data_IF_005121269624
#
_entry.id   IF_005121269624
#
_cell.length_a   1.000
_cell.length_b   1.000
_cell.length_c   1.000
_cell.angle_alpha   90.00
_cell.angle_beta   90.00
_cell.angle_gamma   90.00
#
_symmetry.space_group_name_H-M   'P 1'
#
loop_
_entity.id
_entity.type
_entity.pdbx_description
1 polymer ?
#
# COMPACT_ATOMS: atom_id res chain seq x y z
N UNK A 1 25.93 2.28 16.53
CA UNK A 1 25.82 1.82 14.89
C UNK A 1 24.18 2.38 14.46
N UNK A 2 24.17 2.75 13.91
CA UNK A 2 22.82 3.43 13.53
C UNK A 2 22.25 2.53 12.81
N UNK A 3 20.73 2.06 14.07
CA UNK A 3 20.02 1.22 12.85
C UNK A 3 19.25 1.38 11.91
N UNK A 4 19.22 0.85 10.90
CA UNK A 4 18.63 0.83 9.19
C UNK A 4 17.66 0.06 9.17
N UNK A 5 16.61 0.16 9.31
CA UNK A 5 15.29 -0.63 9.87
C UNK A 5 14.05 -0.59 9.78
N UNK A 6 13.00 -1.15 9.82
CA UNK A 6 11.77 -1.35 10.35
C UNK A 6 11.69 -1.72 12.21
N UNK A 7 11.30 -0.94 13.21
CA UNK A 7 11.51 -0.94 14.50
C UNK A 7 10.05 -1.91 14.80
N UNK A 8 10.17 -2.97 14.99
CA UNK A 8 8.67 -3.70 15.34
C UNK A 8 9.23 -4.59 16.71
N UNK A 9 7.98 -4.44 17.57
CA UNK A 9 8.34 -5.94 18.35
C UNK A 9 7.21 -6.88 18.09
N UNK A 10 8.08 -8.56 18.25
CA UNK A 10 7.46 -9.59 18.10
C UNK A 10 6.18 -9.94 18.97
N UNK A 11 6.46 -9.16 20.12
CA UNK A 11 5.73 -9.48 21.09
C UNK A 11 4.55 -9.09 21.48
N UNK A 12 4.30 -7.89 20.34
CA UNK A 12 3.21 -6.87 20.49
C UNK A 12 1.62 -7.31 19.12
N UNK A 13 2.08 -8.53 18.11
CA UNK A 13 1.66 -8.74 17.37
C UNK A 13 1.49 -10.03 17.00
N UNK A 14 0.34 -10.76 16.98
CA UNK A 14 -0.26 -11.89 15.82
C UNK A 14 0.42 -11.90 14.61
N UNK A 15 1.12 -13.05 13.76
CA UNK A 15 1.75 -13.01 12.72
C UNK A 15 1.38 -12.14 11.16
N UNK A 16 0.02 -12.59 11.19
CA UNK A 16 -0.87 -12.03 10.15
C UNK A 16 -1.03 -10.78 10.03
N UNK A 17 -0.71 -9.85 11.29
CA UNK A 17 -1.27 -8.92 11.59
C UNK A 17 0.29 -8.28 11.18
N UNK A 18 1.02 -8.48 11.78
CA UNK A 18 2.86 -8.08 11.28
C UNK A 18 2.58 -7.57 9.92
N UNK A 19 2.39 -9.04 8.86
CA UNK A 19 2.82 -9.11 7.64
C UNK A 19 1.57 -8.15 7.04
N UNK A 20 0.62 -7.69 7.17
CA UNK A 20 -0.41 -6.97 6.84
C UNK A 20 -0.47 -5.05 7.10
N UNK A 21 0.62 -5.42 7.89
CA UNK A 21 1.34 -3.96 8.73
C UNK A 21 2.27 -3.53 7.52
N UNK A 22 3.47 -4.59 7.36
CA UNK A 22 4.12 -4.64 6.53
C UNK A 22 3.92 -4.05 4.74
N UNK A 23 3.02 -4.99 4.38
CA UNK A 23 2.02 -4.69 3.02
C UNK A 23 1.82 -3.09 3.35
N UNK A 24 0.98 -2.71 4.46
CA UNK A 24 0.72 -0.74 4.37
C UNK A 24 2.09 -0.45 4.42
N UNK A 25 3.18 -0.54 4.97
CA UNK A 25 4.40 0.05 5.10
C UNK A 25 5.04 0.04 3.42
N UNK A 26 5.02 -1.03 3.21
CA UNK A 26 5.54 -1.06 1.24
C UNK A 26 4.87 -0.12 0.77
N UNK A 27 3.25 -0.37 0.94
CA UNK A 27 1.79 0.86 -0.05
C UNK A 27 2.30 2.20 0.23
N UNK A 28 2.78 2.74 1.23
CA UNK A 28 2.85 3.80 1.73
C UNK A 28 4.48 4.38 0.71
N UNK A 29 5.47 3.89 0.84
CA UNK A 29 6.82 4.13 0.12
C UNK A 29 6.90 3.78 -1.51
N UNK A 30 5.40 3.35 -2.10
CA UNK A 30 5.33 3.16 -3.59
C UNK A 30 5.15 4.44 -4.35
N UNK A 31 5.32 5.53 -3.27
CA UNK A 31 5.17 6.73 -4.12
C UNK A 31 6.38 6.74 -5.03
N UNK A 32 7.59 6.72 -4.07
CA UNK A 32 9.07 6.80 -4.19
C UNK A 32 9.27 5.89 -6.04
N UNK A 33 7.90 5.18 -6.63
CA UNK A 33 8.40 4.73 -7.87
C UNK A 33 7.52 5.81 -9.35
N UNK A 34 7.06 6.64 -8.31
CA UNK A 34 6.58 7.89 -9.69
C UNK A 34 7.04 8.32 -10.67
N UNK A 35 6.53 8.21 -11.79
CA UNK A 35 7.10 9.20 -12.93
C UNK A 35 7.09 10.19 -13.35
N UNK A 36 5.48 10.63 -13.15
CA UNK A 36 4.99 11.78 -12.93
C UNK A 36 4.61 12.46 -11.81
N UNK A 37 4.37 14.36 -11.76
CA UNK A 37 4.35 14.69 -10.30
C UNK A 37 3.48 15.59 -10.79
N UNK A 38 2.17 15.43 -10.02
CA UNK A 38 0.85 16.62 -10.52
C UNK A 38 0.99 17.55 -9.04
N UNK A 39 0.82 18.57 -9.17
CA UNK A 39 -0.01 19.61 -8.10
C UNK A 39 -1.40 19.98 -8.50
N UNK A 40 -2.30 19.74 -7.61
CA UNK A 40 -3.56 20.53 -7.77
C UNK A 40 -3.30 21.69 -8.00
N UNK A 41 -4.70 22.06 -8.62
CA UNK A 41 -4.75 24.02 -8.93
C UNK A 41 -4.92 25.23 -7.72
N UNK A 42 -5.44 23.97 -6.67
CA UNK A 42 -5.62 24.68 -5.50
C UNK A 42 -4.06 24.47 -4.36
N UNK A 43 -3.14 24.07 -4.98
CA UNK A 43 -2.07 23.68 -4.35
C UNK A 43 -1.27 24.88 -3.74
N UNK A 44 -1.22 25.39 -2.44
CA UNK A 44 -0.02 26.42 -2.01
C UNK A 44 0.88 26.02 -1.03
N UNK A 45 2.35 26.12 -1.38
CA UNK A 45 3.28 25.78 -0.42
C UNK A 45 4.06 27.01 0.17
N UNK A 46 3.62 27.46 1.75
CA UNK A 46 4.31 28.36 2.33
C UNK A 46 6.04 28.34 2.33
N UNK A 47 6.33 29.83 2.07
CA UNK A 47 7.84 29.91 1.87
C UNK A 47 8.84 29.12 2.47
N UNK A 48 8.15 29.56 3.90
CA UNK A 48 9.30 28.14 4.99
C UNK A 48 9.63 26.61 4.50
N UNK A 49 8.54 26.28 3.80
CA UNK A 49 8.75 24.96 2.90
C UNK A 49 9.37 24.44 1.68
N UNK A 50 9.01 25.59 0.93
CA UNK A 50 9.31 25.37 0.02
C UNK A 50 10.70 24.50 -0.80
N UNK A 51 11.61 24.63 0.09
CA UNK A 51 12.97 23.95 0.12
C UNK A 51 12.76 22.40 0.78
N UNK A 52 12.02 22.03 0.92
CA UNK A 52 11.99 21.21 1.95
C UNK A 52 10.96 20.26 0.69
N UNK A 53 9.87 20.99 0.45
CA UNK A 53 9.05 20.58 -0.93
C UNK A 53 9.72 20.27 -2.34
N UNK A 54 10.84 20.90 -2.83
CA UNK A 54 11.48 20.74 -3.58
C UNK A 54 12.45 19.43 -3.40
N UNK A 55 13.46 19.65 -2.14
CA UNK A 55 13.81 17.78 -2.17
C UNK A 55 13.40 16.80 -1.91
N UNK A 56 12.18 16.64 -1.59
CA UNK A 56 11.04 15.64 -1.76
C UNK A 56 10.78 15.29 -2.82
N UNK A 57 9.90 16.61 -3.87
CA UNK A 57 10.17 16.51 -5.49
C UNK A 57 10.93 15.42 -6.14
N UNK A 58 12.43 16.37 -5.82
CA UNK A 58 13.63 15.75 -6.42
C UNK A 58 14.12 13.76 -6.05
N UNK A 59 13.68 14.11 -4.63
CA UNK A 59 13.71 11.98 -4.07
C UNK A 59 12.76 11.14 -4.73
N UNK A 60 11.45 11.87 -4.71
CA UNK A 60 10.65 10.94 -5.79
C UNK A 60 11.07 10.98 -7.09
N UNK A 61 11.53 11.61 -7.82
CA UNK A 61 11.84 11.95 -9.24
C UNK A 61 13.55 11.19 -9.27
N UNK A 62 14.11 10.86 -8.71
CA UNK A 62 14.95 10.35 -8.33
C UNK A 62 15.06 8.23 -8.14
N UNK A 63 13.77 8.35 -7.91
CA UNK A 63 13.18 7.19 -6.87
C UNK A 63 14.27 6.72 -5.69
N UNK A 64 14.53 7.82 -5.24
CA UNK A 64 15.16 7.33 -3.82
C UNK A 64 13.93 7.05 -2.75
N UNK A 65 14.59 6.99 -1.52
CA UNK A 65 14.10 6.48 -0.44
C UNK A 65 13.25 7.42 -0.16
N UNK A 66 11.79 7.66 0.27
CA UNK A 66 11.15 8.41 0.60
C UNK A 66 10.55 7.77 2.10
N UNK A 67 11.11 7.12 2.90
CA UNK A 67 10.97 6.56 4.24
C UNK A 67 11.33 7.70 4.89
N UNK A 68 12.50 8.51 4.55
CA UNK A 68 12.48 10.16 5.80
C UNK A 68 11.46 10.59 5.88
N UNK A 69 10.83 10.63 4.80
CA UNK A 69 9.76 11.89 4.76
C UNK A 69 8.27 11.44 5.55
N UNK A 70 8.19 10.31 5.65
CA UNK A 70 7.15 9.39 6.75
C UNK A 70 7.07 9.58 7.63
N UNK A 71 6.02 9.73 8.88
CA UNK A 71 5.71 9.55 10.48
C UNK A 71 7.03 8.54 10.99
N UNK A 72 7.59 8.84 11.91
CA UNK A 72 8.49 7.94 12.63
C UNK A 72 7.23 6.29 12.50
N UNK A 73 6.05 6.53 12.94
CA UNK A 73 4.91 5.73 13.24
C UNK A 73 4.98 4.55 12.14
N UNK A 74 5.63 5.04 10.89
CA UNK A 74 5.53 4.36 9.56
C UNK A 74 6.48 2.75 9.78
N UNK A 75 7.99 3.54 10.09
CA UNK A 75 8.78 2.40 10.70
C UNK A 75 8.15 1.08 11.80
N UNK A 76 7.69 1.99 12.40
CA UNK A 76 7.14 1.08 13.63
C UNK A 76 5.76 0.20 13.48
N UNK A 77 5.63 0.31 12.22
CA UNK A 77 4.57 -0.57 11.40
C UNK A 77 2.93 -0.41 12.21
N UNK A 78 2.85 1.04 12.95
CA UNK A 78 1.54 1.73 13.08
C UNK A 78 0.85 2.02 12.24
N UNK A 79 -0.51 2.07 12.23
CA UNK A 79 -1.74 1.83 11.16
C UNK A 79 -1.62 3.78 10.87
N UNK A 80 -2.07 3.76 10.00
CA UNK A 80 -2.44 5.73 9.74
C UNK A 80 -3.77 5.70 8.76
N UNK A 81 -4.61 6.11 9.82
CA UNK A 81 -5.88 6.44 9.76
C UNK A 81 -6.34 6.34 8.41
N UNK A 82 -5.92 8.04 8.20
CA UNK A 82 -5.85 8.79 6.72
C UNK A 82 -5.33 7.81 5.31
N UNK A 83 -4.18 7.19 5.12
CA UNK A 83 -3.75 6.91 4.54
C UNK A 83 -4.55 5.27 4.31
N UNK A 84 -5.14 4.47 5.44
CA UNK A 84 -5.83 3.00 5.40
C UNK A 84 -6.94 3.53 4.84
N UNK A 85 -8.00 4.65 5.02
CA UNK A 85 -9.13 4.91 4.68
C UNK A 85 -9.42 5.49 2.87
N UNK A 86 -8.37 6.64 2.93
CA UNK A 86 -8.50 7.18 1.52
C UNK A 86 -7.21 6.94 0.44
N UNK A 87 -6.73 6.34 1.12
CA UNK A 87 -5.11 6.28 0.28
C UNK A 87 -4.02 7.45 0.15
N UNK A 88 -4.15 8.65 1.35
CA UNK A 88 -3.88 10.21 0.66
C UNK A 88 -2.75 9.88 1.96
N UNK A 89 -1.55 10.11 1.38
CA UNK A 89 0.04 9.98 2.43
C UNK A 89 0.33 11.15 3.11
N UNK A 90 0.82 11.65 4.02
CA UNK A 90 0.95 12.24 4.70
C UNK A 90 2.72 12.83 4.93
N UNK A 91 3.33 13.74 4.11
CA UNK A 91 4.47 13.66 4.16
C UNK A 91 5.62 15.19 4.83
N UNK A 92 6.45 14.84 5.41
CA UNK A 92 6.96 16.10 6.24
C UNK A 92 7.88 16.75 5.26
N UNK A 93 7.83 18.32 5.17
CA UNK A 93 8.32 19.26 4.91
C UNK A 93 9.81 19.82 5.25
N UNK A 94 10.15 18.80 6.02
CA UNK A 94 11.81 19.60 6.88
C UNK A 94 12.74 19.91 5.85
N UNK A 95 13.84 20.62 5.98
CA UNK A 95 14.91 20.90 5.26
C UNK A 95 16.18 19.82 4.98
N UNK A 96 16.09 19.39 6.67
CA UNK A 96 17.30 18.49 7.06
C UNK A 96 16.79 17.15 7.83
N UNK A 97 17.29 16.25 7.54
CA UNK A 97 17.34 14.84 8.42
C UNK A 97 17.97 15.56 10.18
N UNK A 98 16.95 14.50 11.17
CA UNK A 98 16.97 14.66 12.84
C UNK A 98 18.23 13.54 12.53
N UNK A 99 18.58 13.53 13.91
CA UNK A 99 19.56 12.41 14.25
C UNK A 99 18.86 11.02 14.40
N UNK A 100 17.43 10.66 13.99
CA UNK A 100 17.00 9.22 13.77
C UNK A 100 17.11 9.45 11.95
N UNK A 101 17.27 10.02 11.20
CA UNK A 101 17.15 9.66 9.69
C UNK A 101 15.68 10.31 9.18
N UNK A 102 14.76 10.61 10.05
CA UNK A 102 13.84 11.56 9.66
C UNK A 102 14.06 12.59 9.31
N UNK A 103 13.07 13.54 8.20
CA UNK A 103 12.65 14.77 8.13
C UNK A 103 12.33 15.62 9.16
N UNK A 104 12.91 16.84 9.71
CA UNK A 104 12.66 17.77 10.63
C UNK A 104 11.17 18.19 10.44
N UNK A 105 10.52 18.13 11.71
CA UNK A 105 8.52 17.83 11.92
C UNK A 105 9.14 19.82 11.68
N UNK A 106 8.19 20.33 10.42
CA UNK A 106 8.37 21.44 10.24
C UNK A 106 6.27 22.04 10.70
N UNK A 107 5.64 21.23 11.13
CA UNK A 107 3.98 21.54 11.85
C UNK A 107 3.44 21.14 10.35
N UNK A 108 3.16 21.90 9.21
CA UNK A 108 2.65 21.51 7.93
C UNK A 108 2.97 20.33 7.36
N UNK A 109 2.13 19.67 6.62
CA UNK A 109 2.63 18.25 5.88
C UNK A 109 2.04 18.49 4.49
N UNK A 110 2.37 17.59 3.44
CA UNK A 110 2.13 17.80 2.32
C UNK A 110 1.08 16.49 2.00
N UNK A 111 -0.55 16.84 1.99
CA UNK A 111 -0.78 15.30 1.33
C UNK A 111 -0.76 15.06 0.28
N UNK A 112 -0.65 13.91 -0.28
CA UNK A 112 -0.20 13.45 -1.31
C UNK A 112 -1.05 11.95 -1.63
N UNK A 113 -1.35 11.82 -2.93
CA UNK A 113 -1.99 10.20 -3.72
C UNK A 113 -1.01 9.70 -4.23
N UNK A 114 -0.74 8.32 -4.39
CA UNK A 114 -0.35 7.64 -5.62
C UNK A 114 -1.16 6.76 -6.52
N UNK A 115 -0.92 7.11 -7.45
CA UNK A 115 -1.96 6.20 -8.40
C UNK A 115 -0.59 5.36 -9.07
N UNK A 116 -0.68 3.89 -8.45
CA UNK A 116 0.38 2.80 -9.18
C UNK A 116 0.24 2.47 -10.61
N UNK A 117 -1.06 2.83 -11.01
CA UNK A 117 -1.78 2.43 -12.85
C UNK A 117 -0.84 3.39 -13.61
N UNK A 118 -0.99 4.88 -12.94
CA UNK A 118 -0.32 5.46 -13.74
C UNK A 118 1.01 5.66 -13.68
N UNK A 119 1.40 5.43 -12.39
CA UNK A 119 2.99 5.57 -11.88
C UNK A 119 2.77 7.22 -11.67
N UNK A 120 1.96 7.66 -11.09
CA UNK A 120 1.36 9.35 -11.15
C UNK A 120 1.85 9.44 -9.31
N UNK A 121 2.47 10.55 -8.99
CA UNK A 121 1.91 11.57 -7.70
C UNK A 121 1.37 12.30 -8.01
N UNK A 122 0.07 12.91 -6.79
CA UNK A 122 -1.02 13.76 -7.02
C UNK A 122 -0.65 14.28 -5.64
N UNK A 123 0.53 15.87 -5.76
CA UNK A 123 0.49 16.64 -4.44
C UNK A 123 -0.73 17.36 -4.69
N UNK A 124 -1.66 17.49 -3.36
CA UNK A 124 -2.95 17.45 -3.37
C UNK A 124 -3.23 18.73 -2.69
N UNK A 125 -2.54 19.02 -1.29
CA UNK A 125 -2.41 20.47 -0.73
C UNK A 125 -1.23 20.38 0.72
N UNK A 126 -0.75 21.13 1.02
CA UNK A 126 0.01 21.59 2.66
C UNK A 126 -1.13 22.02 3.63
N UNK A 127 -1.43 21.02 4.36
CA UNK A 127 -1.83 20.89 5.83
C UNK A 127 -1.38 21.31 6.87
N UNK A 128 -2.26 21.92 7.68
CA UNK A 128 -1.94 21.60 9.33
C UNK A 128 -1.97 20.28 9.78
N UNK A 129 -0.86 20.10 10.74
CA UNK A 129 -1.03 18.37 11.05
C UNK A 129 -2.04 18.17 12.35
N UNK A 130 -2.75 17.20 11.86
CA UNK A 130 -3.82 16.92 12.63
C UNK A 130 -5.06 16.76 11.97
N UNK A 131 -5.33 17.27 10.84
CA UNK A 131 -6.03 17.47 9.42
C UNK A 131 -6.78 16.51 9.25
N UNK A 132 -6.66 15.06 9.57
CA UNK A 132 -6.86 13.95 9.24
C UNK A 132 -8.52 13.21 8.45
N UNK A 133 -9.06 14.06 8.47
CA UNK A 133 -10.58 13.68 8.26
C UNK A 133 -11.22 15.13 7.15
N UNK A 134 -10.30 15.98 6.56
CA UNK A 134 -10.89 17.30 5.69
C UNK A 134 -11.42 17.09 4.53
N UNK A 135 -12.48 17.21 4.48
CA UNK A 135 -13.04 16.41 3.54
C UNK A 135 -12.91 17.35 1.89
N UNK A 136 -12.53 18.33 2.19
CA UNK A 136 -12.06 19.09 0.97
C UNK A 136 -10.70 18.84 0.37
N UNK A 137 -9.83 17.46 0.87
CA UNK A 137 -9.06 16.86 0.26
C UNK A 137 -9.89 15.83 -0.24
N UNK A 138 -10.31 15.41 -0.03
CA UNK A 138 -11.07 14.78 -1.54
C UNK A 138 -11.90 15.57 -2.83
N UNK A 139 -12.40 16.66 -2.34
CA UNK A 139 -13.00 17.35 -3.48
C UNK A 139 -12.20 17.91 -4.33
N UNK A 140 -10.83 18.05 -3.70
CA UNK A 140 -9.76 19.09 -4.48
C UNK A 140 -9.26 17.47 -5.87
N UNK A 141 -9.67 16.65 -5.15
CA UNK A 141 -9.05 15.28 -5.83
C UNK A 141 -10.14 15.33 -6.96
N UNK A 142 -11.14 15.42 -6.67
CA UNK A 142 -12.32 15.14 -7.38
C UNK A 142 -12.37 16.67 -8.85
N UNK A 143 -12.06 17.44 -8.41
CA UNK A 143 -12.11 18.70 -8.97
C UNK A 143 -10.98 18.93 -10.03
N UNK A 144 -9.53 18.12 -9.61
CA UNK A 144 -8.42 18.08 -10.47
C UNK A 144 -8.41 16.96 -10.89
N UNK A 145 -8.67 15.72 -10.59
CA UNK A 145 -8.46 14.51 -10.96
C UNK A 145 -9.23 13.43 -11.14
N UNK A 146 -10.82 13.35 -11.29
CA UNK A 146 -11.89 13.11 -11.56
C UNK A 146 -11.87 11.39 -11.68
N UNK A 147 -11.11 10.74 -12.33
CA UNK A 147 -10.98 9.59 -12.89
C UNK A 147 -10.21 8.98 -11.64
N UNK A 148 -9.22 9.37 -10.75
CA UNK A 148 -8.35 8.38 -9.40
C UNK A 148 -9.48 8.58 -8.79
N UNK A 149 -10.61 9.09 -8.45
CA UNK A 149 -12.33 8.72 -8.39
C UNK A 149 -13.22 8.12 -8.51
N UNK A 150 -13.13 7.96 -10.01
CA UNK A 150 -14.09 7.23 -10.43
C UNK A 150 -14.30 6.13 -10.38
N UNK A 151 -13.40 4.76 -9.87
CA UNK A 151 -13.74 3.47 -9.46
C UNK A 151 -14.12 3.79 -8.28
N UNK A 152 -14.48 4.37 -7.11
CA UNK A 152 -14.54 4.80 -5.79
C UNK A 152 -16.51 5.24 -6.01
N UNK A 153 -16.90 5.81 -7.31
CA UNK A 153 -18.25 6.84 -7.30
C UNK A 153 -19.18 5.62 -7.15
N UNK A 154 -20.27 6.01 -6.36
CA UNK A 154 -21.57 5.64 -6.45
C UNK A 154 -22.53 5.39 -7.48
N UNK A 155 -22.31 4.62 -8.56
CA UNK A 155 -23.49 5.39 -9.42
C UNK A 155 -24.43 4.71 -9.26
N UNK A 156 -25.73 5.58 -9.61
CA UNK A 156 -26.77 5.72 -9.46
C UNK A 156 -27.59 6.20 -7.90
N UNK A 157 -27.47 6.36 -6.85
CA UNK A 157 -26.93 6.74 -5.57
C UNK A 157 -27.02 8.42 -5.77
N UNK A 158 -27.70 9.05 -5.40
CA UNK A 158 -28.32 10.67 -5.33
C UNK A 158 -27.34 11.90 -4.61
N UNK A 159 -27.07 10.77 -3.06
CA UNK A 159 -26.56 11.33 -1.53
C UNK A 159 -26.81 10.25 -0.65
N UNK A 160 -25.88 9.98 0.31
CA UNK A 160 -25.49 9.09 1.34
C UNK A 160 -26.21 10.37 2.42
N UNK A 161 -26.63 9.86 3.39
CA UNK A 161 -27.48 10.56 4.88
C UNK A 161 -27.26 9.09 5.73
N UNK A 162 -26.97 10.07 7.29
CA UNK A 162 -26.42 11.07 7.73
C UNK A 162 -25.15 11.57 6.91
N UNK A 163 -24.91 12.89 6.23
CA UNK A 163 -23.48 13.02 6.18
C UNK A 163 -22.77 13.54 7.61
N UNK A 164 -21.79 13.41 7.74
CA UNK A 164 -21.35 13.18 9.01
C UNK A 164 -20.15 14.84 9.04
N UNK A 165 -20.38 15.34 10.11
CA UNK A 165 -18.97 15.85 10.16
C UNK A 165 -17.21 15.33 10.06
N UNK A 166 -16.48 16.25 9.92
CA UNK A 166 -14.77 15.48 10.09
C UNK A 166 -14.14 14.97 11.31
N UNK A 167 -15.13 15.87 12.51
CA UNK A 167 -14.95 15.06 13.57
C UNK A 167 -15.78 13.68 13.97
N UNK A 168 -16.90 13.82 13.28
CA UNK A 168 -17.56 11.89 13.05
C UNK A 168 -16.84 11.53 12.63
N UNK A 169 -16.78 11.29 11.73
CA UNK A 169 -15.66 10.60 10.69
C UNK A 169 -14.30 10.35 11.53
N UNK A 170 -13.73 11.08 11.91
CA UNK A 170 -12.36 10.71 12.63
C UNK A 170 -12.85 10.25 13.76
N UNK A 171 -13.78 10.12 14.42
CA UNK A 171 -14.32 9.31 15.55
C UNK A 171 -14.79 7.79 14.96
N UNK A 172 -15.52 7.43 13.75
CA UNK A 172 -15.62 6.34 13.75
C UNK A 172 -14.85 5.66 12.81
N UNK A 173 -13.87 6.52 11.97
CA UNK A 173 -12.60 5.65 11.69
C UNK A 173 -11.64 5.24 12.91
N UNK A 174 -11.46 6.00 13.88
CA UNK A 174 -10.86 5.18 14.93
C UNK A 174 -11.83 4.27 15.86
N UNK A 175 -13.05 4.11 15.74
CA UNK A 175 -13.78 2.68 16.32
C UNK A 175 -13.33 1.49 14.93
N UNK A 176 -13.05 1.93 13.80
CA UNK A 176 -12.71 0.57 12.84
C UNK A 176 -13.94 1.06 11.78
N UNK A 177 -14.55 2.14 11.65
CA UNK A 177 -15.87 2.32 10.69
C UNK A 177 -15.70 3.48 9.62
N UNK A 178 -16.50 2.63 8.46
CA UNK A 178 -16.07 3.03 7.64
C UNK A 178 -17.52 4.45 7.19
N UNK A 179 -17.43 5.33 6.65
CA UNK A 179 -18.20 6.20 5.92
C UNK A 179 -17.99 6.76 4.76
N UNK A 180 -19.18 6.42 3.79
CA UNK A 180 -19.16 7.11 2.50
C UNK A 180 -19.38 8.79 2.46
N UNK A 181 -18.53 9.31 1.54
CA UNK A 181 -18.22 10.52 1.65
C UNK A 181 -19.21 11.56 0.45
N UNK A 182 -19.81 12.41 0.55
CA UNK A 182 -20.54 13.47 -0.49
C UNK A 182 -19.55 14.32 -0.75
N UNK A 183 -19.14 13.85 -2.30
CA UNK A 183 -18.50 15.30 -3.02
C UNK A 183 -19.40 15.74 -3.73
N UNK A 184 -19.08 17.06 -3.81
CA UNK A 184 -20.12 17.91 -5.39
C UNK A 184 -19.55 17.70 -6.78
N UNK A 185 -20.24 18.08 -7.72
CA UNK A 185 -19.95 18.32 -9.05
C UNK A 185 -19.94 19.82 -8.99
N UNK A 186 -19.13 20.46 -10.25
CA UNK A 186 -19.20 21.75 -10.72
C UNK A 186 -21.06 22.71 -10.94
N UNK A 187 -22.31 21.24 -10.94
CA UNK A 187 -23.35 22.01 -10.96
C UNK A 187 -23.91 21.93 -9.43
N UNK A 188 -23.07 21.88 -8.54
CA UNK A 188 -23.79 21.44 -7.03
C UNK A 188 -24.26 20.11 -6.96
N UNK A 189 -24.27 19.07 -7.35
CA UNK A 189 -24.75 17.86 -7.21
C UNK A 189 -24.34 16.98 -6.31
N UNK A 190 -24.72 16.80 -5.72
CA UNK A 190 -23.75 15.53 -4.35
C UNK A 190 -23.61 13.93 -5.17
N UNK A 191 -22.05 13.72 -5.13
CA UNK A 191 -22.12 12.77 -5.77
C UNK A 191 -21.20 11.69 -4.64
N UNK A 192 -21.90 10.72 -4.19
CA UNK A 192 -21.71 9.77 -3.14
C UNK A 192 -20.02 9.23 -3.53
N UNK A 193 -19.17 8.98 -2.72
CA UNK A 193 -17.84 8.45 -3.04
C UNK A 193 -17.69 6.77 -1.58
N UNK A 194 -17.28 5.83 -1.95
CA UNK A 194 -16.74 5.12 -1.18
C UNK A 194 -15.09 5.34 -1.37
N UNK A 195 -14.91 5.29 0.46
CA UNK A 195 -13.28 5.60 0.35
C UNK A 195 -12.12 4.98 -0.48
N UNK A 196 -11.70 6.04 -0.97
CA UNK A 196 -10.46 5.95 -2.03
C UNK A 196 -9.14 4.98 -1.87
N UNK A 197 -8.92 4.52 -0.12
CA UNK A 197 -8.20 3.32 0.46
C UNK A 197 -8.72 2.15 0.35
N UNK A 198 -9.69 2.14 -0.31
CA UNK A 198 -11.15 0.69 0.22
C UNK A 198 -11.32 0.75 1.81
N UNK A 199 -11.33 1.99 2.76
CA UNK A 199 -11.14 1.90 4.48
C UNK A 199 -10.24 1.10 4.72
N UNK A 200 -11.13 1.12 6.26
CA UNK A 200 -10.23 0.03 7.34
C UNK A 200 -11.12 -1.15 7.61
N UNK A 201 -10.54 -1.73 8.17
CA UNK A 201 -11.14 -3.16 8.92
C UNK A 201 -11.35 -2.65 10.54
N UNK A 202 -12.42 -3.65 11.37
CA UNK A 202 -13.00 -3.47 12.07
C UNK A 202 -11.56 -3.71 13.59
N UNK A 203 -10.57 -3.77 13.30
CA UNK A 203 -9.15 -3.60 13.68
C UNK A 203 -8.57 -3.19 13.97
N UNK A 204 -8.77 -1.90 12.73
CA UNK A 204 -8.55 -0.47 12.27
C UNK A 204 -7.29 -0.48 11.23
N UNK A 205 -6.84 -2.02 10.62
CA UNK A 205 -6.22 -1.98 9.78
C UNK A 205 -6.89 -1.48 8.37
N UNK A 206 -5.79 -1.30 7.12
CA UNK A 206 -6.13 -0.91 5.87
C UNK A 206 -7.24 -2.16 5.30
N UNK A 207 -8.49 -2.34 4.87
CA UNK A 207 -8.74 -3.27 3.72
C UNK A 207 -8.38 -3.29 2.54
N UNK A 208 -7.66 -2.31 2.19
CA UNK A 208 -6.42 -2.75 0.65
C UNK A 208 -5.56 -3.61 1.35
N UNK A 209 -4.77 -4.13 2.25
CA UNK A 209 -3.76 -4.31 2.48
C UNK A 209 -3.92 -5.59 3.08
N UNK A 210 -5.31 -5.77 3.75
CA UNK A 210 -5.78 -7.20 4.05
C UNK A 210 -6.09 -8.31 3.17
N UNK A 211 -6.67 -7.69 1.90
CA UNK A 211 -6.95 -8.25 0.39
C UNK A 211 -6.12 -8.56 -0.25
N UNK A 212 -4.51 -8.28 -0.14
CA UNK A 212 -3.36 -8.32 -0.17
C UNK A 212 -3.09 -9.26 0.16
N UNK A 213 -2.98 -9.49 1.50
CA UNK A 213 -3.07 -10.53 2.46
C UNK A 213 -3.62 -11.95 2.18
N UNK A 214 -4.76 -11.72 2.00
CA UNK A 214 -5.91 -13.22 1.57
C UNK A 214 -5.65 -13.34 -0.09
N UNK A 215 -5.20 -12.67 -0.57
CA UNK A 215 -4.50 -13.04 -2.01
C UNK A 215 -3.21 -14.04 -1.96
N UNK A 216 -2.45 -13.51 -1.46
CA UNK A 216 -0.78 -13.75 -0.99
C UNK A 216 -1.09 -15.52 -0.92
N UNK A 217 -1.97 -15.32 0.37
CA UNK A 217 -2.07 -16.89 1.23
C UNK A 217 -2.72 -17.93 0.51
N UNK A 218 -4.02 -16.95 -0.22
CA UNK A 218 -4.64 -18.14 -1.30
C UNK A 218 -3.91 -18.83 -2.49
N UNK A 219 -2.92 -17.71 -2.92
CA UNK A 219 -2.12 -18.35 -4.22
C UNK A 219 -1.12 -19.39 -3.37
N UNK A 220 -0.83 -19.08 -2.41
CA UNK A 220 0.78 -20.08 -1.82
C UNK A 220 -0.33 -21.33 -1.63
N UNK A 221 -1.25 -21.40 -0.95
CA UNK A 221 -2.16 -22.58 -0.87
C UNK A 221 -2.89 -23.35 -1.56
N UNK A 222 -2.73 -22.55 -3.02
CA UNK A 222 -3.43 -22.72 -4.48
C UNK A 222 -2.22 -23.56 -4.96
N UNK A 223 -0.94 -23.43 -4.94
CA UNK A 223 0.54 -23.45 -5.15
C UNK A 223 0.94 -24.96 -4.83
N UNK A 224 0.31 -24.69 -3.42
CA UNK A 224 0.68 -26.10 -2.73
C UNK A 224 -0.19 -27.63 -2.77
N UNK A 225 -1.64 -27.23 -3.24
CA UNK A 225 -2.77 -27.65 -3.79
C UNK A 225 -2.34 -28.56 -5.23
N UNK A 226 -2.04 -27.88 -6.11
CA UNK A 226 -1.46 -27.51 -7.39
C UNK A 226 0.08 -28.75 -7.32
N UNK A 227 0.98 -28.63 -6.19
CA UNK A 227 2.01 -29.19 -6.18
C UNK A 227 1.62 -31.01 -5.98
N UNK A 228 0.49 -31.02 -4.60
CA UNK A 228 -0.11 -32.14 -4.45
C UNK A 228 -0.54 -32.99 -5.63
N UNK A 229 -1.51 -32.33 -6.25
CA UNK A 229 -2.20 -32.68 -7.10
C UNK A 229 -1.29 -33.18 -8.10
N UNK A 230 -0.03 -32.58 -8.83
CA UNK A 230 1.20 -32.87 -10.04
C UNK A 230 2.08 -33.52 -9.76
N UNK A 231 2.16 -34.31 -7.75
CA UNK A 231 3.31 -35.42 -7.47
C UNK A 231 3.99 -36.48 -8.66
N UNK A 232 3.02 -37.08 -8.55
CA UNK A 232 3.68 -37.96 -10.07
C UNK A 232 4.36 -37.61 -11.21
N UNK A 233 3.45 -36.84 -11.98
CA UNK A 233 4.02 -35.59 -12.84
C UNK A 233 5.46 -35.00 -12.69
N UNK A 234 5.98 -34.17 -11.61
CA UNK A 234 6.83 -33.64 -10.38
C UNK A 234 7.62 -34.66 -10.57
N UNK A 235 7.74 -36.42 -10.21
CA UNK A 235 8.42 -37.42 -9.83
C UNK A 235 8.92 -38.10 -11.73
N UNK A 236 8.17 -37.75 -12.20
CA UNK A 236 8.48 -38.17 -14.12
C UNK A 236 9.46 -37.59 -14.53
N UNK A 237 9.18 -36.05 -14.33
CA UNK A 237 10.26 -35.11 -14.65
C UNK A 237 11.76 -35.31 -13.56
N UNK A 238 11.54 -35.15 -12.43
CA UNK A 238 12.71 -35.52 -11.62
C UNK A 238 13.75 -36.73 -12.42
N UNK A 239 13.00 -37.62 -12.46
CA UNK A 239 13.50 -38.74 -13.53
C UNK A 239 14.23 -38.69 -14.34
N UNK A 240 13.72 -37.87 -15.57
CA UNK A 240 13.70 -37.50 -16.89
C UNK A 240 15.13 -36.52 -16.61
N UNK A 241 15.41 -35.55 -15.97
CA UNK A 241 16.80 -35.13 -15.40
C UNK A 241 17.57 -36.01 -14.60
N UNK A 242 17.47 -37.11 -14.47
CA UNK A 242 18.20 -38.28 -13.93
C UNK A 242 18.35 -38.65 -12.65
N UNK A 243 17.58 -37.55 -12.02
CA UNK A 243 17.38 -37.85 -10.43
C UNK A 243 16.93 -38.62 -10.09
N UNK A 244 17.25 -39.57 -9.23
CA UNK A 244 15.92 -40.80 -8.29
C UNK A 244 15.42 -40.17 -7.51
N UNK A 245 14.08 -39.65 -7.57
CA UNK A 245 12.98 -39.60 -6.85
C UNK A 245 13.03 -40.04 -5.33
N UNK A 246 12.74 -39.96 -4.23
CA UNK A 246 12.39 -40.25 -3.07
C UNK A 246 11.34 -41.28 -2.57
N UNK A 247 11.11 -41.88 -1.86
CA UNK A 247 9.94 -42.51 -1.08
C UNK A 247 9.24 -41.25 -0.93
N UNK A 248 8.20 -40.67 -0.93
CA UNK A 248 6.93 -40.04 0.01
C UNK A 248 8.29 -38.42 -0.26
N UNK A 249 8.24 -37.50 -1.64
CA UNK A 249 8.60 -36.67 -1.76
C UNK A 249 8.37 -35.65 -1.06
N UNK A 250 9.60 -34.98 -0.63
CA UNK A 250 9.09 -33.62 0.82
C UNK A 250 9.43 -32.33 -0.41
N UNK A 251 8.34 -31.34 -0.59
CA UNK A 251 8.45 -30.15 -1.54
C UNK A 251 8.92 -28.79 -0.83
N UNK A 252 9.54 -27.56 -0.89
CA UNK A 252 9.94 -26.65 -0.35
C UNK A 252 9.33 -25.34 -1.59
N UNK A 253 8.88 -24.59 -1.60
CA UNK A 253 8.80 -23.26 -2.34
C UNK A 253 10.05 -22.62 -1.82
N UNK A 254 11.28 -22.38 -2.76
CA UNK A 254 12.57 -21.45 -3.35
C UNK A 254 12.23 -20.48 -3.86
N UNK A 255 13.03 -19.30 -3.64
CA UNK A 255 13.38 -18.62 -4.94
C UNK A 255 15.02 -18.37 -5.10
N UNK A 256 15.05 -19.00 -6.39
CA UNK A 256 16.47 -18.64 -7.47
C UNK A 256 16.62 -17.97 -8.17
N UNK A 257 17.26 -16.82 -8.29
CA UNK A 257 17.99 -16.15 -9.23
C UNK A 257 16.66 -15.30 -9.55
N UNK A 258 15.55 -14.53 -8.65
CA UNK A 258 14.68 -14.21 -8.76
C UNK A 258 13.50 -14.77 -9.33
N UNK A 259 13.33 -15.92 -9.55
CA UNK A 259 12.15 -17.18 -9.73
C UNK A 259 12.00 -17.99 -8.82
N UNK A 260 10.46 -18.05 -8.60
CA UNK A 260 10.19 -18.95 -7.89
C UNK A 260 9.88 -20.63 -8.81
N UNK A 261 10.58 -21.54 -7.69
CA UNK A 261 11.02 -23.01 -7.78
C UNK A 261 10.40 -23.98 -7.09
N UNK A 262 9.52 -24.80 -7.22
CA UNK A 262 9.51 -26.57 -6.06
C UNK A 262 10.73 -26.67 -6.08
N UNK A 263 11.33 -27.20 -4.98
CA UNK A 263 12.33 -27.80 -4.63
C UNK A 263 11.85 -29.18 -3.87
N UNK A 264 12.73 -29.96 -4.47
CA UNK A 264 12.83 -31.17 -3.56
C UNK A 264 13.83 -31.27 -2.46
N UNK A 265 13.72 -31.74 -1.46
CA UNK A 265 14.24 -31.50 -0.20
C UNK A 265 15.64 -32.40 -0.14
N UNK A 266 15.02 -33.82 -0.24
CA UNK A 266 16.37 -34.62 -0.24
C UNK A 266 17.55 -34.88 -1.69
N UNK A 267 16.82 -34.23 -2.86
CA UNK A 267 17.59 -34.45 -3.85
C UNK A 267 17.54 -32.87 -4.43
N UNK A 268 17.72 -32.10 -3.64
CA UNK A 268 17.90 -30.49 -4.17
C UNK A 268 17.46 -30.37 -5.84
N UNK A 269 16.27 -31.06 -5.98
CA UNK A 269 16.01 -30.65 -7.84
C UNK A 269 15.41 -29.75 -7.05
N UNK A 270 15.41 -28.72 -8.24
CA UNK A 270 14.35 -27.58 -8.43
C UNK A 270 14.14 -27.58 -9.37
N UNK A 271 12.15 -27.72 -9.56
CA UNK A 271 11.52 -27.59 -10.86
C UNK A 271 10.57 -26.43 -10.90
N UNK A 272 10.91 -25.74 -12.11
CA UNK A 272 9.87 -24.23 -12.66
C UNK A 272 8.48 -24.32 -12.12
N UNK A 273 7.63 -23.96 -11.63
CA UNK A 273 6.26 -23.82 -11.50
C UNK A 273 5.56 -23.93 -12.69
N UNK A 274 5.92 -23.12 -13.94
CA UNK A 274 5.63 -23.19 -15.41
C UNK A 274 5.34 -24.54 -15.86
N UNK A 275 5.98 -25.44 -15.26
CA UNK A 275 6.17 -26.97 -15.57
C UNK A 275 5.01 -27.73 -15.27
N UNK A 276 4.77 -27.52 -13.76
CA UNK A 276 3.34 -28.11 -12.95
C UNK A 276 2.28 -27.53 -13.36
N UNK A 277 1.61 -26.11 -13.35
CA UNK A 277 0.70 -25.68 -14.27
C UNK A 277 1.21 -24.65 -15.78
N UNK A 278 1.54 -24.35 -17.10
CA UNK A 278 1.54 -23.98 -18.07
C UNK A 278 0.91 -22.86 -17.95
N UNK A 279 -0.19 -22.64 -17.28
CA UNK A 279 -1.00 -21.31 -17.36
C UNK A 279 -1.06 -20.07 -16.19
N UNK A 280 0.14 -20.37 -15.25
CA UNK A 280 0.23 -20.12 -14.34
C UNK A 280 0.92 -18.43 -14.56
N UNK A 281 0.30 -17.23 -14.51
CA UNK A 281 1.13 -16.27 -14.37
C UNK A 281 2.57 -16.40 -13.27
N UNK A 282 3.65 -15.57 -13.74
CA UNK A 282 4.54 -15.91 -12.69
C UNK A 282 4.06 -14.69 -11.15
N UNK A 283 4.51 -15.75 -10.30
CA UNK A 283 4.47 -14.92 -9.14
C UNK A 283 5.78 -13.84 -8.85
N UNK A 284 5.36 -12.57 -8.69
CA UNK A 284 6.36 -11.82 -8.81
C UNK A 284 6.68 -11.02 -7.62
#
# INVERSE_FOLDING_TARGET
MKEVGLEFSTEEHEKDKLIIKYLNYLRKIEIQEAKYIYKSKEFYCPPEHEKGLEKLIDTIEKERDISPYLSTRAKQLKDDGMFNDWGVLHLHLGNNLDNRGYIERTGPILFAYYNNQEKAAYLINIYEHGNWAKKDVLQIMYDNWPWVLDPFKLNGVSAVTPDFEEDEHLKLRKSGGNILINLQDEKGNLLPIAPPGWGITTAGTSVADVMIYQKLVQEIQDLEKLVKENTEKIIKQMRQQGVIAPEGPNFKLVKISGKWYVKEVNTNCALNLKIIDPMQKELN
#
